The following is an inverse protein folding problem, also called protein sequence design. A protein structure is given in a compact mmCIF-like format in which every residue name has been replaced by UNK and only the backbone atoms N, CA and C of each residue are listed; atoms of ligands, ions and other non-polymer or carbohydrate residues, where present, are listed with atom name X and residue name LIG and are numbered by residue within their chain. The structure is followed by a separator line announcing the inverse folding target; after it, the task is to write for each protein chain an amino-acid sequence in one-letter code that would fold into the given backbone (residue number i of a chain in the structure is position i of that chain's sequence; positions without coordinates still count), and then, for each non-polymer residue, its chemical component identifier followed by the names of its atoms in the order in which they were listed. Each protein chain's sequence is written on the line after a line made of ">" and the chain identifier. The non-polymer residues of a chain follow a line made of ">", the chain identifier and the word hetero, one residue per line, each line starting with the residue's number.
data_IF_224591825071
#
_entry.id   IF_224591825071
#
_cell.length_a   1.000
_cell.length_b   1.000
_cell.length_c   1.000
_cell.angle_alpha   90.00
_cell.angle_beta   90.00
_cell.angle_gamma   90.00
#
_symmetry.space_group_name_H-M   'P 1'
#
loop_
_entity.id
_entity.type
_entity.pdbx_description
1 polymer ?
#
# COMPACT_ATOMS: atom_id res chain seq x y z
N UNK A 1 17.02 -15.78 21.00
CA UNK A 1 18.63 -16.18 21.38
C UNK A 1 19.23 -15.31 20.53
N UNK A 2 19.10 -15.36 19.64
CA UNK A 2 20.28 -14.50 18.54
C UNK A 2 20.51 -13.38 18.98
N UNK A 3 19.07 -12.37 19.63
CA UNK A 3 19.39 -11.08 20.70
C UNK A 3 20.45 -11.07 21.52
N UNK A 4 20.62 -12.37 21.68
CA UNK A 4 21.51 -12.67 23.31
C UNK A 4 23.10 -12.97 22.81
N UNK A 5 23.24 -13.87 21.27
CA UNK A 5 24.74 -14.00 20.97
C UNK A 5 24.43 -14.42 19.49
N UNK A 6 25.39 -13.45 18.68
CA UNK A 6 25.63 -13.25 17.52
C UNK A 6 26.77 -13.94 16.64
N UNK A 7 26.94 -14.76 17.43
CA UNK A 7 28.02 -15.79 16.74
C UNK A 7 26.84 -16.89 16.15
N UNK A 8 26.97 -17.35 14.68
CA UNK A 8 26.98 -17.64 13.91
C UNK A 8 26.72 -19.43 14.19
N UNK A 9 27.50 -19.88 14.66
CA UNK A 9 27.74 -21.58 15.19
C UNK A 9 26.62 -21.53 16.26
N UNK A 10 26.66 -20.69 17.25
CA UNK A 10 25.53 -20.82 18.42
C UNK A 10 23.50 -20.28 18.08
N UNK A 11 23.60 -19.68 16.80
CA UNK A 11 22.57 -19.31 16.16
C UNK A 11 21.96 -20.49 15.30
N UNK A 12 23.10 -20.96 14.64
CA UNK A 12 22.74 -22.57 13.93
C UNK A 12 22.36 -23.69 14.85
N UNK A 13 23.32 -23.58 16.07
CA UNK A 13 23.40 -24.51 16.44
C UNK A 13 21.82 -24.97 17.68
N UNK A 14 20.81 -24.11 17.25
CA UNK A 14 19.33 -24.14 17.77
C UNK A 14 18.53 -25.36 17.15
N UNK A 15 18.30 -26.09 17.83
CA UNK A 15 17.60 -27.65 17.47
C UNK A 15 16.16 -27.24 17.06
N UNK A 16 16.23 -28.09 15.63
CA UNK A 16 14.45 -27.86 14.92
C UNK A 16 14.69 -26.08 13.94
N UNK A 17 15.67 -25.40 14.26
CA UNK A 17 15.51 -24.06 13.81
C UNK A 17 15.42 -24.45 12.02
N UNK A 18 16.03 -25.27 11.08
CA UNK A 18 15.88 -25.40 10.19
C UNK A 18 14.41 -26.00 9.88
N UNK A 19 13.80 -26.67 10.24
CA UNK A 19 12.58 -27.08 10.19
C UNK A 19 11.40 -26.03 10.70
N UNK A 20 11.73 -25.35 11.34
CA UNK A 20 11.11 -24.24 12.25
C UNK A 20 10.95 -23.14 10.43
N UNK A 21 12.20 -22.96 10.27
CA UNK A 21 12.74 -21.94 9.22
C UNK A 21 11.75 -22.16 7.86
N UNK A 22 11.90 -23.61 7.22
CA UNK A 22 11.09 -24.34 6.45
C UNK A 22 9.46 -24.12 6.75
N UNK A 23 9.02 -24.62 7.65
CA UNK A 23 7.62 -24.51 7.91
C UNK A 23 7.11 -22.99 7.59
N UNK A 24 8.05 -21.89 8.52
CA UNK A 24 7.89 -20.32 8.46
C UNK A 24 7.67 -19.81 6.67
N UNK A 25 8.84 -20.32 5.94
CA UNK A 25 8.67 -20.08 4.80
C UNK A 25 7.47 -20.74 4.34
N UNK A 26 6.95 -21.93 4.11
CA UNK A 26 5.82 -22.71 3.52
C UNK A 26 4.27 -21.58 3.90
N UNK A 27 4.52 -21.26 5.02
CA UNK A 27 3.18 -20.51 5.68
C UNK A 27 3.53 -18.83 5.26
N UNK A 28 4.41 -18.29 4.69
CA UNK A 28 4.64 -16.72 4.27
C UNK A 28 4.45 -17.09 2.88
N UNK A 29 4.64 -18.47 2.06
CA UNK A 29 3.96 -18.67 0.63
C UNK A 29 2.60 -18.89 0.48
N UNK A 30 2.24 -19.25 1.18
CA UNK A 30 0.59 -19.33 1.31
C UNK A 30 0.05 -18.17 1.81
N UNK A 31 0.82 -17.49 2.50
CA UNK A 31 0.20 -15.53 2.97
C UNK A 31 0.36 -14.42 1.88
N UNK A 32 1.54 -15.09 0.79
CA UNK A 32 1.96 -13.97 -0.71
C UNK A 32 0.75 -14.60 -1.58
N UNK A 33 0.38 -16.03 -1.70
CA UNK A 33 -0.44 -16.55 -2.84
C UNK A 33 -1.73 -15.59 -2.37
N UNK A 34 -2.33 -15.70 -1.18
CA UNK A 34 -3.25 -15.58 -0.63
C UNK A 34 -3.38 -13.78 -0.96
N UNK A 35 -2.66 -12.94 -1.22
CA UNK A 35 -2.39 -11.71 -1.12
C UNK A 35 -2.51 -11.30 -1.93
N UNK A 36 -1.54 -11.67 -3.25
CA UNK A 36 -1.58 -11.58 -4.86
C UNK A 36 -2.85 -11.26 -4.92
N UNK A 37 -3.83 -13.27 -5.08
CA UNK A 37 -5.14 -13.43 -5.33
C UNK A 37 -5.90 -11.99 -4.63
N UNK A 38 -6.04 -11.80 -3.48
CA UNK A 38 -6.66 -10.59 -3.19
C UNK A 38 -6.53 -9.19 -3.59
N UNK A 39 -5.12 -9.13 -3.89
CA UNK A 39 -4.93 -7.75 -4.53
C UNK A 39 -5.60 -7.91 -6.47
N UNK A 40 -5.25 -8.45 -6.85
CA UNK A 40 -5.61 -8.80 -8.38
C UNK A 40 -7.34 -9.36 -8.64
N UNK A 41 -8.09 -9.58 -7.73
CA UNK A 41 -9.34 -9.29 -7.47
C UNK A 41 -9.66 -7.30 -7.18
N UNK A 42 -8.98 -6.29 -6.68
CA UNK A 42 -9.38 -5.36 -6.50
C UNK A 42 -8.47 -4.64 -7.53
N UNK A 43 -7.54 -5.26 -8.50
CA UNK A 43 -7.52 -4.37 -10.06
C UNK A 43 -8.24 -4.85 -10.52
N UNK A 44 -9.17 -5.43 -10.65
CA UNK A 44 -10.41 -5.88 -11.75
C UNK A 44 -11.46 -4.86 -11.30
N UNK A 45 -11.67 -4.20 -10.05
CA UNK A 45 -12.83 -3.73 -9.40
C UNK A 45 -12.76 -2.17 -9.73
N UNK A 46 -10.92 -2.03 -9.49
CA UNK A 46 -10.43 -0.59 -10.10
C UNK A 46 -9.52 -0.39 -11.06
N UNK A 47 -9.35 -0.52 -12.59
CA UNK A 47 -8.35 -1.04 -13.21
C UNK A 47 -7.56 0.15 -13.43
N UNK A 48 -7.37 0.97 -12.31
CA UNK A 48 -6.13 2.32 -12.38
C UNK A 48 -5.06 1.40 -11.39
N UNK A 49 -5.75 0.32 -10.38
CA UNK A 49 -4.64 -0.30 -9.89
C UNK A 49 -3.73 -0.92 -10.38
N UNK A 50 -3.90 -1.42 -12.23
CA UNK A 50 -3.34 -2.32 -12.87
C UNK A 50 -1.55 -1.25 -13.13
N UNK A 51 -1.76 0.44 -12.75
CA UNK A 51 -0.39 0.92 -12.75
C UNK A 51 0.11 0.83 -11.57
N UNK A 52 0.12 0.15 -10.23
CA UNK A 52 0.53 0.50 -8.97
C UNK A 52 1.31 -0.88 -8.99
N UNK A 53 2.21 -1.09 -8.19
CA UNK A 53 2.90 -2.54 -7.64
C UNK A 53 2.00 -3.15 -6.91
N UNK A 54 2.62 -4.13 -6.23
CA UNK A 54 1.76 -4.71 -4.76
C UNK A 54 2.00 -4.38 -3.96
N UNK A 55 3.15 -3.66 -3.73
CA UNK A 55 3.38 -2.95 -2.16
C UNK A 55 2.85 -1.25 -2.78
N UNK A 56 2.77 -0.27 -3.01
CA UNK A 56 2.01 0.28 -3.54
C UNK A 56 0.37 0.22 -3.10
N UNK A 57 -0.25 -0.55 -3.85
CA UNK A 57 -1.25 -1.00 -3.37
C UNK A 57 -1.36 -1.72 -1.81
N UNK A 58 -0.84 -2.20 -1.43
CA UNK A 58 -0.55 -2.51 -0.05
C UNK A 58 -1.02 -1.10 0.69
N UNK A 59 0.00 -0.20 0.77
CA UNK A 59 -0.12 1.03 1.18
C UNK A 59 -1.51 1.75 1.05
N UNK A 60 -1.87 1.75 0.00
CA UNK A 60 -3.26 2.29 -0.01
C UNK A 60 -4.42 1.18 0.28
N UNK A 61 -4.25 0.24 0.43
CA UNK A 61 -5.33 -0.81 1.27
C UNK A 61 -5.02 -1.07 2.35
N UNK A 62 -3.79 -0.31 3.32
CA UNK A 62 -3.25 -0.24 4.54
C UNK A 62 -3.58 0.28 4.92
N UNK A 63 -3.54 2.15 4.80
CA UNK A 63 -3.62 3.34 5.28
C UNK A 63 -5.17 3.76 4.59
N UNK A 64 -5.96 3.25 4.75
CA UNK A 64 -7.09 3.59 3.88
C UNK A 64 -7.91 4.97 5.41
N UNK A 65 -7.15 4.79 6.71
CA UNK A 65 -7.44 5.87 7.53
C UNK A 65 -7.28 7.16 7.45
N UNK A 66 -5.82 7.70 6.66
CA UNK A 66 -5.71 8.63 6.22
C UNK A 66 -5.35 8.95 4.65
N UNK A 67 -6.38 10.19 4.32
CA UNK A 67 -6.65 10.29 2.92
C UNK A 67 -5.49 11.15 2.56
N UNK A 68 -4.69 11.29 2.98
CA UNK A 68 -3.25 12.44 2.09
C UNK A 68 -2.13 11.34 1.78
N UNK A 69 -2.41 10.30 2.04
CA UNK A 69 -1.23 9.00 1.61
C UNK A 69 -1.08 8.57 0.36
N UNK A 70 -3.08 8.55 -0.16
CA UNK A 70 -2.57 7.92 -1.25
C UNK A 70 -2.30 9.25 -2.53
N UNK A 71 -1.86 10.38 -2.11
CA UNK A 71 -1.26 11.60 -2.68
C UNK A 71 -0.35 11.19 -3.62
N UNK A 72 0.99 10.05 -3.76
CA UNK A 72 2.12 9.80 -4.06
C UNK A 72 1.56 8.67 -5.29
N UNK A 73 0.38 8.14 -5.13
CA UNK A 73 0.80 7.17 -5.50
C UNK A 73 -0.92 7.85 -7.10
N UNK A 74 -1.27 8.36 -6.81
CA UNK A 74 -2.44 9.33 -7.74
C UNK A 74 -1.96 9.51 -9.31
N UNK A 75 0.05 10.22 -8.93
CA UNK A 75 0.23 10.36 -10.16
C UNK A 75 0.72 9.25 -11.27
N UNK A 76 0.42 7.99 -10.50
CA UNK A 76 0.43 7.06 -11.42
C UNK A 76 -0.64 6.44 -12.07
N UNK A 77 -2.20 6.56 -10.77
CA UNK A 77 -2.51 5.88 -11.56
C UNK A 77 -3.87 6.82 -12.21
N UNK A 78 -3.45 8.04 -12.58
CA UNK A 78 -4.53 9.42 -12.85
C UNK A 78 -3.42 10.67 -13.78
N UNK A 79 -2.92 10.25 -15.03
CA UNK A 79 -2.10 11.35 -15.86
C UNK A 79 -3.00 12.43 -15.59
N UNK A 80 -2.25 13.69 -15.36
CA UNK A 80 -2.75 15.13 -15.38
C UNK A 80 -2.80 15.33 -13.85
N UNK A 81 -3.34 14.30 -12.97
CA UNK A 81 -3.64 14.99 -11.56
C UNK A 81 -1.95 14.47 -10.43
N UNK A 82 -1.12 15.38 -10.37
CA UNK A 82 -0.06 15.19 -9.51
C UNK A 82 -0.36 15.21 -8.26
N UNK A 83 -1.40 16.01 -7.56
CA UNK A 83 -1.60 16.38 -6.34
C UNK A 83 -3.27 16.72 -5.91
N UNK A 84 -4.19 16.51 -5.05
CA UNK A 84 -5.38 17.49 -4.26
C UNK A 84 -5.18 18.22 -3.52
N UNK A 85 -6.02 18.99 -3.21
CA UNK A 85 -6.15 20.02 -1.98
C UNK A 85 -7.34 19.38 -1.18
N UNK A 86 -6.52 19.48 0.16
CA UNK A 86 -7.04 18.95 0.51
C UNK A 86 -7.67 20.00 2.07
N UNK A 87 -9.43 20.38 2.77
CA UNK A 87 -9.50 21.41 3.19
C UNK A 87 -9.43 20.67 4.86
N UNK A 88 -9.66 21.40 5.98
CA UNK A 88 -9.90 21.05 7.31
C UNK A 88 -10.39 19.64 7.53
N UNK A 89 -11.12 19.73 7.01
CA UNK A 89 -12.43 17.90 6.73
C UNK A 89 -11.96 17.27 6.27
N UNK A 90 -10.49 17.44 5.70
CA UNK A 90 -10.06 16.12 4.70
C UNK A 90 -10.82 16.17 3.52
N UNK A 91 -12.09 17.20 3.03
CA UNK A 91 -12.66 17.26 1.68
C UNK A 91 -11.95 17.55 0.65
N UNK A 92 -11.93 16.69 -0.41
CA UNK A 92 -10.84 16.92 -1.48
C UNK A 92 -11.64 18.20 -2.17
N UNK A 93 -11.09 19.72 -2.63
CA UNK A 93 -11.68 20.58 -3.26
C UNK A 93 -10.80 20.91 -4.82
N UNK A 94 -9.68 20.75 -4.81
CA UNK A 94 -9.34 20.46 -6.29
C UNK A 94 -7.95 19.31 -6.44
N UNK A 95 -7.42 20.06 -7.56
CA UNK A 95 -6.73 18.95 -8.45
C UNK A 95 -5.33 19.78 -8.77
N UNK A 96 -4.08 19.52 -8.64
CA UNK A 96 -2.97 19.74 -9.32
C UNK A 96 -2.16 19.51 -10.27
N UNK A 97 -1.74 19.62 -11.60
CA UNK A 97 -0.91 19.27 -12.23
C UNK A 97 0.57 18.62 -12.05
N UNK A 98 1.22 18.14 -12.66
CA UNK A 98 2.68 18.13 -12.78
C UNK A 98 3.46 19.17 -12.50
N UNK A 99 3.03 20.57 -13.40
CA UNK A 99 3.27 21.84 -13.84
C UNK A 99 2.64 22.55 -13.25
N UNK A 100 1.58 22.49 -11.80
CA UNK A 100 1.31 23.00 -10.67
C UNK A 100 -0.10 24.19 -11.30
N UNK A 101 -0.93 23.76 -12.17
CA UNK A 101 -1.84 23.96 -12.95
C UNK A 101 -3.51 23.57 -12.01
N UNK A 102 -3.50 24.48 -11.13
CA UNK A 102 -4.93 24.45 -10.21
C UNK A 102 -5.95 24.38 -11.01
N UNK A 103 -6.96 23.05 -10.75
CA UNK A 103 -8.22 22.60 -11.43
C UNK A 103 -9.29 22.89 -10.16
N UNK A 104 -10.53 23.88 -9.91
CA UNK A 104 -11.19 23.85 -8.82
C UNK A 104 -12.09 22.59 -9.24
N UNK A 105 -12.81 21.68 -8.16
CA UNK A 105 -13.77 20.75 -8.42
C UNK A 105 -14.97 21.86 -8.59
N UNK A 106 -16.02 21.30 -9.07
CA UNK A 106 -17.50 21.67 -9.07
C UNK A 106 -18.31 20.91 -7.60
N UNK A 107 -18.16 20.34 -7.41
CA UNK A 107 -18.52 19.49 -5.63
C UNK A 107 -17.65 18.76 -5.59
N UNK A 108 -17.11 19.51 -4.02
CA UNK A 108 -16.29 18.92 -3.61
C UNK A 108 -16.50 17.48 -2.95
N UNK A 109 -15.62 16.46 -2.77
CA UNK A 109 -15.55 15.10 -2.82
C UNK A 109 -15.17 14.93 -1.17
N UNK A 110 -16.30 14.25 -0.55
CA UNK A 110 -16.04 13.82 0.64
C UNK A 110 -15.04 12.36 0.73
N UNK A 111 -14.58 12.46 1.71
CA UNK A 111 -13.10 11.47 1.73
C UNK A 111 -13.87 10.12 3.00
N UNK A 112 -14.51 10.68 3.42
CA UNK A 112 -15.32 9.52 4.98
C UNK A 112 -15.83 8.83 4.14
N UNK A 113 -16.60 9.01 3.06
CA UNK A 113 -17.68 8.14 2.10
C UNK A 113 -16.81 7.30 1.45
N UNK A 114 -15.27 7.14 1.22
CA UNK A 114 -14.73 5.83 0.82
C UNK A 114 -14.01 4.98 1.77
N UNK A 115 -14.72 5.08 3.19
CA UNK A 115 -13.96 4.02 4.14
C UNK A 115 -14.78 2.59 3.77
#
# INVERSE_FOLDING_TARGET
>A
NTAVDTHVLKATSVIGLLERIKEGNAQFDKINKGLNAYLDKKRIFFPRFFFLSNDEMLEILSETKDPLRVQPHLKKCFEGISKLEFDKNLEIKAMFSAEGEKVTFSQTIDTSSCR
#
